data_IF_655266783041
#
_entry.id   IF_655266783041
#
_cell.length_a   1.000
_cell.length_b   1.000
_cell.length_c   1.000
_cell.angle_alpha   90.00
_cell.angle_beta   90.00
_cell.angle_gamma   90.00
#
_symmetry.space_group_name_H-M   'P 1'
#
loop_
_entity.id
_entity.type
_entity.pdbx_description
1 polymer ?
#
# COMPACT_ATOMS: atom_id res chain seq x y z
N UNK A 1 -15.09 21.98 7.07
CA UNK A 1 -13.94 22.00 5.59
C UNK A 1 -13.61 20.63 6.08
N UNK A 2 -12.91 20.29 4.87
CA UNK A 2 -12.86 18.84 4.44
C UNK A 2 -11.37 18.81 5.11
N UNK A 3 -10.61 17.35 5.38
CA UNK A 3 -9.49 17.19 5.76
C UNK A 3 -8.67 16.40 5.01
N UNK A 4 -7.46 16.20 5.00
CA UNK A 4 -6.58 15.35 4.56
C UNK A 4 -5.11 14.95 5.22
N UNK A 5 -4.48 14.02 5.37
CA UNK A 5 -3.17 13.61 5.95
C UNK A 5 -2.27 13.24 5.08
N UNK A 6 -1.49 13.67 4.58
CA UNK A 6 -0.23 12.79 3.83
C UNK A 6 0.59 12.47 4.62
N UNK A 7 1.01 11.27 4.67
CA UNK A 7 2.17 10.80 5.68
C UNK A 7 3.19 10.00 3.80
N UNK A 8 4.17 10.50 4.49
CA UNK A 8 5.42 10.22 3.36
C UNK A 8 6.23 9.07 4.08
N UNK A 9 6.11 7.68 3.77
CA UNK A 9 7.57 6.99 4.82
C UNK A 9 8.42 6.81 2.98
N UNK A 10 9.56 7.25 4.21
CA UNK A 10 10.96 7.48 3.74
C UNK A 10 12.33 7.00 4.85
N UNK A 11 13.35 6.84 4.19
CA UNK A 11 14.46 6.69 4.98
C UNK A 11 15.82 7.48 4.99
N UNK A 12 16.19 7.98 5.93
CA UNK A 12 17.46 9.14 5.70
C UNK A 12 18.21 8.38 5.09
N UNK A 13 18.98 7.56 4.15
CA UNK A 13 19.48 6.97 3.44
C UNK A 13 18.74 6.89 1.99
N UNK A 14 17.63 7.28 1.57
CA UNK A 14 16.86 7.12 0.44
C UNK A 14 17.58 7.44 -0.61
N UNK A 15 17.51 6.88 -2.02
CA UNK A 15 18.07 7.36 -3.08
C UNK A 15 16.98 8.65 -3.32
N UNK A 16 15.81 8.71 -3.36
CA UNK A 16 14.71 9.56 -3.39
C UNK A 16 14.60 10.88 -2.17
N UNK A 17 15.86 11.06 -1.81
CA UNK A 17 15.63 12.20 -0.44
C UNK A 17 15.53 12.89 -1.19
N UNK A 18 15.64 13.70 -2.11
CA UNK A 18 14.62 15.06 -2.76
C UNK A 18 13.31 14.83 -2.15
N UNK A 19 12.66 14.02 -2.77
CA UNK A 19 10.91 13.68 -2.61
C UNK A 19 10.89 13.69 -0.70
N UNK A 20 12.05 13.78 0.26
CA UNK A 20 11.38 14.00 1.33
C UNK A 20 11.39 15.94 1.69
N UNK A 21 11.71 16.63 0.85
CA UNK A 21 11.67 18.43 0.82
C UNK A 21 10.70 18.60 0.74
N UNK A 22 11.03 20.20 0.18
CA UNK A 22 9.80 20.85 -0.18
C UNK A 22 9.02 20.73 -1.81
N UNK A 23 9.87 20.71 -2.18
CA UNK A 23 9.59 20.19 -3.75
C UNK A 23 9.41 18.89 -4.01
N UNK A 24 9.08 17.87 -3.04
CA UNK A 24 8.64 16.51 -2.89
C UNK A 24 7.34 16.51 -3.34
N UNK A 25 6.75 15.18 -3.43
CA UNK A 25 5.21 15.08 -3.82
C UNK A 25 4.04 15.42 -2.67
N UNK A 26 4.86 14.65 -1.38
CA UNK A 26 4.01 15.19 -0.26
C UNK A 26 3.25 16.65 -0.08
N UNK A 27 4.73 17.36 -0.35
CA UNK A 27 4.60 19.13 0.00
C UNK A 27 4.13 19.45 -0.78
N UNK A 28 3.99 19.55 -2.36
CA UNK A 28 3.96 20.31 -3.53
C UNK A 28 2.16 19.54 -3.67
N UNK A 29 1.93 18.83 -3.11
CA UNK A 29 0.36 18.22 -3.43
C UNK A 29 0.14 19.08 -2.25
N UNK A 30 0.11 18.92 -0.85
CA UNK A 30 -0.03 19.91 0.22
C UNK A 30 -0.41 21.33 -0.58
N UNK A 31 0.01 22.26 -1.06
CA UNK A 31 -0.12 23.60 -1.25
C UNK A 31 -0.90 23.56 -2.24
N UNK A 32 -1.03 22.75 -3.41
CA UNK A 32 -2.33 22.75 -4.15
C UNK A 32 -3.23 22.05 -3.73
N UNK A 33 -3.52 21.31 -2.88
CA UNK A 33 -4.86 21.13 -2.17
C UNK A 33 -5.31 22.10 -0.88
N UNK A 34 -4.23 22.82 -0.22
CA UNK A 34 -4.73 23.84 0.13
C UNK A 34 -5.26 25.02 -0.58
N UNK A 35 -4.83 25.58 -1.66
CA UNK A 35 -5.18 26.24 -2.55
C UNK A 35 -7.09 26.34 -3.01
N UNK A 36 -7.09 24.65 -2.48
CA UNK A 36 -8.69 24.26 -2.86
C UNK A 36 -9.72 24.17 -2.05
N UNK A 37 -8.80 24.68 -0.92
CA UNK A 37 -9.92 24.99 0.57
C UNK A 37 -9.93 24.05 1.25
N UNK A 38 -8.92 22.74 1.14
CA UNK A 38 -8.60 21.71 1.88
C UNK A 38 -8.14 21.73 2.92
N UNK A 39 -8.15 21.57 4.60
CA UNK A 39 -6.97 21.01 5.95
C UNK A 39 -6.16 20.14 5.10
N UNK A 40 -4.82 20.47 5.44
CA UNK A 40 -3.76 19.45 4.67
C UNK A 40 -2.61 19.11 5.89
N UNK A 41 -2.41 18.20 6.68
CA UNK A 41 -1.67 17.85 7.00
C UNK A 41 -0.49 17.05 6.69
N UNK A 42 0.88 17.13 6.52
CA UNK A 42 1.96 16.30 6.12
C UNK A 42 2.87 16.28 6.92
N UNK A 43 3.08 14.57 7.17
CA UNK A 43 4.21 13.89 8.28
C UNK A 43 5.09 13.36 6.95
N UNK A 44 6.45 13.13 7.23
CA UNK A 44 7.37 12.65 6.83
C UNK A 44 8.06 12.05 7.77
N UNK A 45 8.26 10.52 7.63
CA UNK A 45 8.82 9.81 8.37
C UNK A 45 10.54 8.91 7.52
N UNK A 46 11.04 9.44 8.35
CA UNK A 46 12.37 8.69 7.84
C UNK A 46 13.30 8.24 8.86
N UNK A 47 12.94 7.96 9.78
CA UNK A 47 13.43 7.05 11.46
C UNK A 47 13.54 5.73 11.21
N UNK A 48 14.27 5.31 11.62
CA UNK A 48 14.73 3.99 11.88
C UNK A 48 14.45 3.41 12.97
N UNK A 49 12.93 2.78 12.96
CA UNK A 49 12.19 2.21 14.11
C UNK A 49 12.49 0.96 14.46
N UNK A 50 12.78 0.68 13.88
CA UNK A 50 13.51 -1.24 14.44
C UNK A 50 14.75 -0.89 15.76
N UNK A 51 13.93 -2.06 16.88
CA UNK A 51 15.11 -1.75 17.97
C UNK A 51 15.06 -3.45 18.23
N UNK A 52 17.10 -3.53 18.25
CA UNK A 52 16.67 -5.65 18.74
C UNK A 52 15.95 -5.84 19.76
N UNK A 53 15.87 -5.13 20.53
CA UNK A 53 15.06 -5.06 21.74
C UNK A 53 13.22 -5.63 21.74
N UNK A 54 12.58 -4.93 20.14
CA UNK A 54 11.40 -5.07 19.72
C UNK A 54 11.41 -6.87 18.65
N UNK A 55 12.21 -7.17 18.37
CA UNK A 55 12.38 -8.25 17.55
C UNK A 55 13.90 -8.39 17.14
N UNK A 56 14.55 -9.58 17.75
CA UNK A 56 16.02 -9.93 17.32
C UNK A 56 15.74 -11.01 16.22
N UNK A 57 16.22 -10.24 14.98
CA UNK A 57 16.00 -10.85 13.88
C UNK A 57 17.32 -11.56 13.72
N UNK A 58 16.99 -12.90 13.70
CA UNK A 58 18.32 -14.12 13.35
C UNK A 58 18.46 -14.58 11.90
N UNK A 59 18.85 -15.93 11.76
CA UNK A 59 18.59 -16.59 10.52
C UNK A 59 17.16 -17.37 10.57
N UNK A 60 16.72 -17.83 11.77
CA UNK A 60 15.30 -18.36 12.16
C UNK A 60 14.74 -17.79 11.28
N UNK A 61 14.53 -16.70 11.76
CA UNK A 61 13.30 -15.26 11.96
C UNK A 61 13.32 -15.50 10.29
N UNK A 62 14.82 -14.44 9.75
CA UNK A 62 14.61 -14.85 8.08
C UNK A 62 14.21 -15.68 7.21
N UNK A 63 14.24 -16.78 7.52
CA UNK A 63 13.56 -17.70 6.78
C UNK A 63 12.18 -18.00 7.41
N UNK A 64 11.57 -17.86 8.50
CA UNK A 64 9.93 -18.03 9.14
C UNK A 64 9.36 -17.24 8.06
N UNK A 65 10.22 -15.74 8.02
CA UNK A 65 9.56 -14.62 7.23
C UNK A 65 9.38 -14.88 5.73
N UNK A 66 10.07 -15.68 5.22
CA UNK A 66 10.13 -15.89 3.48
C UNK A 66 8.80 -17.21 3.24
N UNK A 67 8.81 -18.08 4.47
CA UNK A 67 7.66 -19.29 4.53
C UNK A 67 6.64 -18.72 4.92
N UNK A 68 6.16 -17.25 5.77
CA UNK A 68 4.95 -17.29 6.24
C UNK A 68 4.58 -16.08 4.80
N UNK A 69 5.56 -15.42 3.99
CA UNK A 69 5.09 -14.50 2.98
C UNK A 69 4.70 -15.39 1.63
N UNK A 70 5.26 -16.42 1.89
CA UNK A 70 4.25 -17.31 0.97
C UNK A 70 3.30 -18.13 1.37
N UNK A 71 2.75 -18.09 1.94
CA UNK A 71 1.53 -18.93 2.79
C UNK A 71 0.38 -18.04 2.46
N UNK A 72 1.06 -16.36 3.21
CA UNK A 72 -0.05 -15.58 2.99
C UNK A 72 -0.55 -15.28 1.49
N UNK A 73 0.79 -15.28 0.31
CA UNK A 73 0.36 -14.82 -1.35
C UNK A 73 -0.39 -16.54 -1.18
N UNK A 74 -0.48 -17.34 -1.25
CA UNK A 74 -1.07 -18.28 -1.42
C UNK A 74 -2.81 -18.28 -0.40
N UNK A 75 -2.94 -17.72 0.64
CA UNK A 75 -4.10 -17.56 0.88
C UNK A 75 -4.68 -16.36 0.05
N UNK A 76 -3.92 -15.60 -0.15
CA UNK A 76 -4.57 -14.43 -1.19
C UNK A 76 -4.82 -14.99 -3.00
N UNK A 77 -3.73 -15.79 -3.30
CA UNK A 77 -4.16 -16.42 -4.48
C UNK A 77 -5.52 -16.96 -4.78
N UNK A 78 -5.82 -17.99 -3.43
CA UNK A 78 -6.92 -18.48 -2.96
C UNK A 78 -8.25 -17.68 -3.36
N UNK A 79 -7.70 -16.35 -2.43
CA UNK A 79 -9.32 -15.15 -2.28
C UNK A 79 -9.30 -14.36 -3.47
N UNK A 80 -8.51 -14.30 -4.32
CA UNK A 80 -8.65 -13.59 -5.69
C UNK A 80 -9.31 -14.62 -6.52
N UNK A 81 -9.20 -16.00 -6.14
CA UNK A 81 -10.00 -16.87 -7.19
C UNK A 81 -11.83 -17.31 -6.74
N UNK A 82 -11.51 -16.83 -5.26
CA UNK A 82 -13.01 -17.49 -4.91
C UNK A 82 -14.02 -17.37 -6.20
N UNK A 83 -14.96 -18.00 -6.20
CA UNK A 83 -16.31 -17.43 -7.17
C UNK A 83 -15.68 -17.39 -8.78
N UNK A 84 -14.65 -17.66 -8.74
CA UNK A 84 -14.22 -17.32 -9.97
C UNK A 84 -14.66 -18.18 -11.34
N UNK A 85 -15.40 -18.07 -12.39
CA UNK A 85 -15.87 -19.42 -13.29
C UNK A 85 -15.16 -20.07 -14.33
N UNK A 86 -13.48 -19.79 -14.49
CA UNK A 86 -12.33 -20.33 -14.46
C UNK A 86 -11.36 -19.18 -14.16
N UNK A 87 -10.09 -20.43 -14.24
CA UNK A 87 -8.64 -19.76 -13.94
C UNK A 87 -8.39 -19.25 -15.22
N UNK A 88 -8.36 -17.95 -14.99
CA UNK A 88 -7.40 -17.45 -16.39
C UNK A 88 -5.93 -18.07 -15.92
N UNK A 89 -4.85 -18.20 -17.14
CA UNK A 89 -3.80 -18.76 -16.99
C UNK A 89 -2.47 -17.86 -16.68
N UNK A 90 -3.22 -16.51 -16.69
CA UNK A 90 -2.23 -15.13 -16.74
C UNK A 90 -2.28 -14.61 -15.27
N UNK A 91 -3.30 -14.95 -14.37
CA UNK A 91 -3.23 -14.89 -13.28
C UNK A 91 -2.50 -15.71 -12.00
N UNK A 92 -2.16 -17.06 -12.40
CA UNK A 92 -1.12 -17.54 -12.16
C UNK A 92 0.69 -17.36 -12.34
N UNK A 93 0.49 -16.73 -13.11
CA UNK A 93 2.11 -16.71 -13.48
C UNK A 93 2.68 -14.88 -13.23
N UNK A 94 1.60 -13.67 -12.87
CA UNK A 94 1.92 -12.60 -12.80
C UNK A 94 2.01 -12.67 -11.08
N UNK A 95 1.39 -13.29 -10.11
CA UNK A 95 1.97 -13.00 -8.73
C UNK A 95 3.20 -14.04 -8.31
N UNK A 96 3.27 -15.32 -9.08
CA UNK A 96 4.76 -16.35 -9.10
C UNK A 96 5.78 -15.87 -9.22
N UNK A 97 5.80 -14.62 -10.00
CA UNK A 97 6.90 -13.66 -10.62
C UNK A 97 7.74 -12.64 -9.32
N UNK A 98 7.07 -12.34 -8.29
CA UNK A 98 7.19 -11.18 -7.33
C UNK A 98 8.02 -12.23 -6.21
N UNK A 99 7.37 -13.20 -5.92
CA UNK A 99 7.30 -14.44 -4.89
C UNK A 99 8.38 -15.16 -5.58
N UNK A 100 8.73 -15.48 -6.48
CA UNK A 100 9.76 -16.46 -7.09
C UNK A 100 11.07 -15.14 -7.35
N UNK A 101 11.05 -14.20 -7.55
CA UNK A 101 12.18 -13.23 -7.45
C UNK A 101 12.81 -13.07 -5.86
N UNK A 102 11.79 -13.07 -5.05
CA UNK A 102 12.20 -13.02 -3.68
C UNK A 102 12.80 -14.21 -3.51
N UNK A 103 11.98 -15.61 -4.13
CA UNK A 103 12.52 -16.71 -3.73
C UNK A 103 13.88 -17.17 -4.68
N UNK A 104 14.00 -16.25 -5.64
CA UNK A 104 15.59 -16.56 -6.77
C UNK A 104 16.21 -15.83 -6.07
N UNK A 105 16.24 -14.61 -5.24
CA UNK A 105 16.86 -13.87 -4.57
C UNK A 105 17.58 -14.67 -3.29
N UNK A 106 16.59 -15.11 -2.34
CA UNK A 106 16.49 -15.72 -0.99
C UNK A 106 17.33 -16.79 -1.63
N UNK A 107 17.33 -17.72 -2.60
CA UNK A 107 17.94 -18.82 -2.95
C UNK A 107 19.29 -19.42 -3.58
N UNK A 108 19.54 -18.01 -4.42
CA UNK A 108 20.74 -17.84 -4.42
C UNK A 108 21.43 -16.95 -3.43
N UNK A 109 21.27 -17.01 -1.99
CA UNK A 109 22.07 -16.07 -1.18
C UNK A 109 22.02 -17.19 0.12
N UNK A 110 21.32 -18.32 -0.56
CA UNK A 110 20.74 -19.60 1.37
C UNK A 110 22.25 -19.93 1.47
N UNK A 111 23.27 -19.68 1.36
CA UNK A 111 24.58 -19.91 2.31
C UNK A 111 24.83 -19.02 3.03
N UNK A 112 24.41 -17.60 2.88
CA UNK A 112 24.62 -16.23 3.60
C UNK A 112 23.72 -16.05 4.75
N UNK A 113 22.12 -16.94 4.16
CA UNK A 113 21.41 -16.61 5.28
C UNK A 113 21.57 -17.42 6.34
N UNK A 114 22.40 -18.33 6.09
CA UNK A 114 22.75 -19.74 7.36
C UNK A 114 24.17 -19.23 8.30
N UNK A 115 24.17 -18.00 8.26
CA UNK A 115 25.40 -17.31 8.85
C UNK A 115 25.00 -16.60 10.26
N UNK A 116 25.36 -16.95 11.16
CA UNK A 116 24.70 -16.29 12.61
C UNK A 116 25.69 -14.81 12.67
N UNK A 117 25.97 -14.09 11.64
CA UNK A 117 26.18 -13.22 11.40
C UNK A 117 24.95 -11.71 11.31
N UNK A 118 24.77 -10.84 12.52
CA UNK A 118 24.00 -10.03 12.09
C UNK A 118 24.13 -8.97 11.40
N UNK A 119 25.05 -8.93 10.58
CA UNK A 119 25.39 -8.51 8.97
C UNK A 119 25.07 -9.40 7.69
N UNK A 120 24.60 -10.38 8.00
CA UNK A 120 24.24 -10.82 6.90
C UNK A 120 23.10 -10.03 5.79
N UNK A 121 23.23 -10.14 4.45
CA UNK A 121 22.04 -9.84 3.49
C UNK A 121 20.54 -10.05 3.69
N UNK A 122 20.04 -11.10 4.20
CA UNK A 122 18.96 -11.60 4.77
C UNK A 122 18.82 -10.70 6.12
N UNK A 123 19.07 -10.72 6.85
CA UNK A 123 18.38 -10.17 8.43
C UNK A 123 18.58 -8.87 7.87
N UNK A 124 19.44 -8.25 6.65
CA UNK A 124 19.43 -6.60 6.67
C UNK A 124 18.44 -6.49 5.68
N UNK A 125 17.58 -7.50 4.70
CA UNK A 125 16.52 -7.29 3.77
C UNK A 125 15.32 -7.16 4.90
N UNK A 126 15.10 -8.37 6.17
CA UNK A 126 13.85 -8.60 7.14
C UNK A 126 14.34 -7.58 7.73
N UNK A 127 14.83 -6.88 8.29
CA UNK A 127 14.75 -5.32 9.26
C UNK A 127 14.58 -4.46 8.43
N UNK A 128 14.89 -4.39 6.97
CA UNK A 128 14.79 -2.67 6.41
C UNK A 128 12.78 -3.28 5.91
N UNK A 129 12.64 -4.32 5.85
CA UNK A 129 10.99 -4.92 5.46
C UNK A 129 10.13 -4.47 6.50
N UNK A 130 10.67 -4.87 7.95
CA UNK A 130 10.01 -4.46 9.25
C UNK A 130 9.81 -2.72 9.68
N UNK A 131 11.23 -1.82 8.91
CA UNK A 131 11.06 -0.85 9.22
C UNK A 131 10.59 -0.48 8.24
N UNK A 132 9.77 -0.52 7.00
CA UNK A 132 8.77 0.15 5.80
C UNK A 132 7.91 -0.28 7.00
N UNK A 133 7.71 -1.82 7.17
CA UNK A 133 6.52 -1.64 7.83
C UNK A 133 5.71 -0.76 9.25
N UNK A 134 6.95 -0.84 10.17
CA UNK A 134 6.61 -0.02 11.22
C UNK A 134 6.09 1.85 10.96
N UNK A 135 7.01 2.36 9.68
CA UNK A 135 6.88 3.72 9.50
C UNK A 135 5.38 3.63 8.95
N UNK A 136 4.83 3.05 7.74
CA UNK A 136 3.70 2.91 7.58
C UNK A 136 2.44 2.92 8.66
N UNK A 137 2.94 1.79 9.89
CA UNK A 137 2.01 1.60 11.09
C UNK A 137 1.96 3.33 11.74
N UNK A 138 3.30 3.76 11.72
CA UNK A 138 3.44 5.15 12.29
C UNK A 138 2.66 6.04 11.54
N UNK A 139 2.31 5.77 10.16
CA UNK A 139 2.24 7.43 9.96
C UNK A 139 0.69 7.20 9.49
N UNK A 140 -0.20 5.88 9.59
CA UNK A 140 -1.58 5.29 10.01
C UNK A 140 -2.36 5.65 10.91
N UNK A 141 -1.10 5.99 12.10
CA UNK A 141 -1.89 5.98 13.38
C UNK A 141 -2.13 7.57 13.69
N UNK A 142 -0.75 8.87 13.00
CA UNK A 142 -0.89 9.58 12.88
C UNK A 142 -2.40 10.07 11.96
N UNK A 143 -2.33 9.59 11.26
CA UNK A 143 -3.99 10.30 10.20
C UNK A 143 -4.79 10.61 11.56
N UNK A 144 -4.57 9.18 11.97
CA UNK A 144 -6.08 8.52 12.83
C UNK A 144 -6.06 9.50 13.90
N UNK A 145 -5.08 9.72 14.55
CA UNK A 145 -4.92 10.83 15.77
C UNK A 145 -5.51 12.52 15.55
N UNK A 146 -4.75 12.87 14.07
CA UNK A 146 -5.08 13.97 13.68
C UNK A 146 -6.79 14.06 13.31
N UNK A 147 -7.18 12.83 13.33
CA UNK A 147 -9.02 12.85 13.50
C UNK A 147 -9.12 13.42 11.61
N UNK A 148 -8.10 13.26 10.70
CA UNK A 148 -8.70 13.79 9.44
C UNK A 148 -9.91 12.98 8.50
N UNK A 149 -10.35 13.82 7.85
CA UNK A 149 -11.27 12.86 6.83
C UNK A 149 -10.57 11.32 6.38
N UNK A 150 -9.84 11.63 5.60
CA UNK A 150 -9.05 11.32 4.72
C UNK A 150 -7.29 10.70 5.08
N UNK A 151 -6.80 10.00 4.65
CA UNK A 151 -5.11 9.52 5.01
C UNK A 151 -4.70 9.14 3.64
N UNK A 152 -4.16 9.85 2.71
CA UNK A 152 -2.96 9.43 2.37
C UNK A 152 -1.58 9.05 2.41
N UNK A 153 -1.19 7.54 2.17
CA UNK A 153 0.27 6.87 2.54
C UNK A 153 1.06 7.19 1.51
N UNK A 154 2.32 7.66 0.70
CA UNK A 154 2.58 7.57 -0.03
C UNK A 154 4.17 7.40 0.27
N UNK A 155 5.33 6.74 -0.04
CA UNK A 155 6.67 6.32 -0.12
C UNK A 155 7.39 7.63 -0.68
N UNK A 156 8.73 7.51 -0.62
CA UNK A 156 9.79 8.53 -1.05
C UNK A 156 9.52 8.69 -2.59
N UNK A 157 9.67 7.52 -3.10
CA UNK A 157 9.86 7.07 -4.66
C UNK A 157 8.58 7.55 -5.23
N UNK A 158 7.69 7.82 -4.48
CA UNK A 158 6.39 8.25 -5.52
C UNK A 158 6.41 9.61 -6.02
N UNK A 159 5.50 9.83 -7.87
CA UNK A 159 5.88 10.92 -8.15
C UNK A 159 4.64 11.31 -9.08
N UNK A 160 4.40 12.58 -9.08
CA UNK A 160 3.40 12.69 -10.29
C UNK A 160 3.57 13.39 -11.92
N UNK A 161 3.34 13.00 -13.18
CA UNK A 161 3.54 13.64 -14.03
C UNK A 161 2.85 15.16 -14.52
N UNK A 162 1.73 15.44 -13.77
CA UNK A 162 0.46 15.98 -13.83
C UNK A 162 0.33 16.27 -12.36
N UNK A 163 0.74 17.53 -11.26
CA UNK A 163 0.13 17.64 -10.08
C UNK A 163 -1.16 18.58 -10.13
N UNK A 164 -1.75 18.72 -11.12
CA UNK A 164 -2.87 18.94 -11.39
C UNK A 164 -3.78 18.27 -11.18
N UNK A 165 -3.58 17.91 -12.55
CA UNK A 165 -4.44 16.39 -12.78
C UNK A 165 -4.48 15.58 -10.87
N UNK A 166 -3.71 15.30 -10.66
CA UNK A 166 -3.68 14.49 -9.78
C UNK A 166 -4.48 15.15 -8.22
N UNK A 167 -4.49 16.82 -8.01
CA UNK A 167 -4.82 17.07 -6.95
C UNK A 167 -6.60 17.08 -7.66
N UNK A 168 -6.90 17.69 -8.80
CA UNK A 168 -8.27 17.80 -9.06
C UNK A 168 -9.10 16.20 -8.87
N UNK A 169 -8.60 15.16 -9.44
CA UNK A 169 -8.76 14.16 -8.70
C UNK A 169 -9.47 13.57 -7.52
N UNK A 170 -8.13 13.72 -7.15
CA UNK A 170 -8.13 13.70 -5.06
C UNK A 170 -9.03 14.71 -4.74
N UNK A 171 -9.44 15.46 -4.97
CA UNK A 171 -10.50 16.57 -4.63
C UNK A 171 -11.80 15.56 -5.27
N UNK A 172 -12.04 15.27 -6.29
CA UNK A 172 -13.03 14.26 -6.94
C UNK A 172 -13.48 13.52 -6.10
N UNK A 173 -12.72 12.79 -5.68
CA UNK A 173 -12.72 11.35 -4.84
C UNK A 173 -12.96 11.39 -3.67
N UNK A 174 -12.20 12.76 -2.65
CA UNK A 174 -12.84 13.36 -1.30
C UNK A 174 -13.89 13.69 -1.64
N UNK A 175 -14.44 15.09 -2.24
CA UNK A 175 -15.73 15.50 -2.54
C UNK A 175 -17.01 14.64 -2.74
N UNK A 176 -17.11 13.44 -3.89
CA UNK A 176 -17.98 12.52 -3.83
C UNK A 176 -18.19 11.39 -2.99
N UNK A 177 -17.46 11.44 -2.28
CA UNK A 177 -17.28 10.33 -0.96
C UNK A 177 -18.23 10.95 -0.04
N UNK A 178 -18.42 12.20 -0.20
CA UNK A 178 -19.65 12.30 1.01
C UNK A 178 -21.02 12.58 0.77
N UNK A 179 -21.92 11.88 1.87
CA UNK A 179 -23.32 11.73 1.44
C UNK A 179 -23.72 10.27 1.15
N UNK A 180 -22.68 9.94 0.15
CA UNK A 180 -22.77 8.55 0.13
C UNK A 180 -22.28 7.49 0.01
N UNK A 181 -22.52 6.13 0.32
CA UNK A 181 -21.28 5.20 0.34
C UNK A 181 -20.17 5.48 -0.31
N UNK A 182 -19.27 6.00 -0.23
CA UNK A 182 -18.36 6.44 -1.07
C UNK A 182 -17.29 5.04 -0.79
N UNK A 183 -16.00 4.87 -1.20
CA UNK A 183 -15.11 3.92 -0.97
C UNK A 183 -14.72 3.90 0.65
N UNK A 184 -14.23 2.90 1.08
CA UNK A 184 -13.22 2.56 2.11
C UNK A 184 -11.72 3.15 2.06
N UNK A 185 -11.41 2.60 0.93
CA UNK A 185 -10.19 3.54 0.18
C UNK A 185 -10.13 3.85 -1.44
N UNK A 186 -8.97 3.68 -1.78
CA UNK A 186 -8.48 4.25 -3.12
C UNK A 186 -7.16 3.78 -3.61
N UNK A 187 -6.74 3.05 -4.37
CA UNK A 187 -5.63 2.70 -4.37
C UNK A 187 -5.40 3.80 -6.17
N UNK A 188 -4.47 4.44 -5.96
CA UNK A 188 -4.22 5.50 -6.73
C UNK A 188 -2.66 5.22 -7.24
N UNK A 189 -1.97 4.12 -6.82
CA UNK A 189 -0.48 4.25 -7.46
C UNK A 189 -0.56 3.47 -9.05
N UNK A 190 0.15 3.81 -9.91
CA UNK A 190 0.54 3.03 -11.20
C UNK A 190 2.42 2.37 -10.92
N UNK A 191 1.87 1.08 -9.90
CA UNK A 191 3.06 0.48 -10.10
C UNK A 191 2.47 -0.92 -10.76
N UNK A 192 1.53 -1.55 -10.98
CA UNK A 192 0.78 -2.51 -11.89
C UNK A 192 -0.72 -2.72 -12.32
N UNK A 193 -0.38 -2.87 -13.38
CA UNK A 193 -1.32 -2.91 -14.25
C UNK A 193 -2.45 -4.19 -13.31
N UNK A 194 -3.59 -3.85 -13.17
CA UNK A 194 -4.93 -4.41 -12.55
C UNK A 194 -4.54 -6.11 -13.35
N UNK A 195 -4.34 -6.22 -14.74
CA UNK A 195 -3.77 -7.38 -14.82
C UNK A 195 -2.38 -8.16 -15.02
N UNK A 196 -1.90 -7.19 -14.87
CA UNK A 196 0.00 -7.65 -14.05
C UNK A 196 -0.61 -8.60 -12.47
N UNK A 197 -1.58 -7.51 -12.39
CA UNK A 197 -1.98 -8.34 -10.81
C UNK A 197 -2.96 -9.97 -10.66
N UNK A 198 -3.39 -9.76 -11.81
CA UNK A 198 -4.62 -10.79 -11.42
C UNK A 198 -6.07 -10.71 -11.23
N UNK A 199 -6.28 -8.92 -11.47
CA UNK A 199 -7.50 -8.53 -10.46
C UNK A 199 -8.54 -8.22 -11.37
N UNK A 200 -8.42 -8.17 -12.55
CA UNK A 200 -9.14 -7.41 -13.58
C UNK A 200 -10.20 -7.70 -13.70
N UNK A 201 -10.76 -9.31 -12.87
CA UNK A 201 -11.89 -9.98 -13.41
C UNK A 201 -12.93 -9.32 -11.77
N UNK A 202 -11.93 -8.73 -10.91
CA UNK A 202 -12.86 -8.63 -10.06
C UNK A 202 -13.06 -6.76 -10.09
N UNK A 203 -12.40 -6.23 -11.21
CA UNK A 203 -12.91 -4.77 -11.27
C UNK A 203 -14.03 -4.62 -12.26
N UNK A 204 -14.93 -3.56 -11.53
CA UNK A 204 -15.68 -2.91 -13.00
C UNK A 204 -15.80 -1.74 -12.70
N UNK A 205 -15.93 -1.21 -13.95
CA UNK A 205 -15.86 0.36 -14.16
C UNK A 205 -17.22 1.46 -13.12
N UNK A 206 -16.35 2.20 -12.70
CA UNK A 206 -17.62 2.94 -11.98
C UNK A 206 -18.68 3.43 -12.83
N UNK A 207 -20.03 3.45 -12.99
CA UNK A 207 -21.23 4.35 -13.56
C UNK A 207 -21.41 5.49 -13.32
N UNK A 208 -21.05 5.61 -12.22
CA UNK A 208 -21.46 6.52 -11.05
C UNK A 208 -20.04 7.84 -10.43
N UNK A 209 -18.86 7.46 -10.30
CA UNK A 209 -17.86 8.38 -10.33
C UNK A 209 -16.76 7.75 -11.46
N UNK A 210 -16.64 9.39 -11.55
CA UNK A 210 -15.24 9.83 -12.77
C UNK A 210 -13.98 10.34 -12.13
N UNK A 211 -13.11 10.14 -12.46
CA UNK A 211 -11.47 11.12 -12.11
C UNK A 211 -12.37 12.42 -12.79
N UNK A 212 -11.86 13.77 -11.80
CA UNK A 212 -12.09 14.97 -12.05
C UNK A 212 -11.07 16.01 -12.35
N UNK A 213 -9.82 15.07 -12.76
CA UNK A 213 -8.68 15.57 -13.75
C UNK A 213 -8.63 15.83 -14.85
N UNK A 214 -7.84 16.13 -15.37
CA UNK A 214 -7.64 16.20 -16.73
C UNK A 214 -7.08 15.36 -17.65
N UNK A 215 -6.36 14.01 -17.51
CA UNK A 215 -6.14 13.37 -17.53
C UNK A 215 -7.10 11.85 -17.89
N UNK A 216 -6.87 11.29 -18.83
CA UNK A 216 -8.43 10.04 -19.35
C UNK A 216 -7.99 9.03 -18.12
N UNK A 217 -8.95 9.02 -17.10
CA UNK A 217 -8.72 7.65 -15.79
C UNK A 217 -9.97 7.30 -15.77
N UNK A 218 -10.08 5.95 -15.68
CA UNK A 218 -11.21 4.99 -15.12
C UNK A 218 -10.80 4.81 -13.50
N UNK A 219 -11.91 5.09 -13.16
CA UNK A 219 -12.44 4.73 -11.68
C UNK A 219 -12.89 3.46 -11.56
N UNK A 220 -12.62 1.94 -11.52
CA UNK A 220 -13.12 0.84 -11.37
C UNK A 220 -13.29 0.32 -9.82
N UNK A 221 -14.74 -0.06 -9.32
CA UNK A 221 -14.91 -0.18 -8.42
C UNK A 221 -14.10 -2.42 -8.09
N UNK A 222 -14.07 -2.66 -7.15
CA UNK A 222 -13.85 -3.69 -6.68
C UNK A 222 -14.81 -4.55 -6.18
N UNK A 223 -15.10 -5.76 -6.79
CA UNK A 223 -16.34 -7.08 -6.50
C UNK A 223 -15.69 -7.45 -5.15
N UNK A 224 -14.38 -7.71 -4.41
CA UNK A 224 -13.80 -7.91 -3.70
C UNK A 224 -12.35 -6.99 -3.09
N UNK A 225 -12.12 -6.34 -2.01
CA UNK A 225 -11.03 -5.69 -1.99
C UNK A 225 -9.74 -6.42 -2.12
N UNK A 226 -9.31 -5.32 -3.17
CA UNK A 226 -8.14 -5.77 -3.73
C UNK A 226 -7.22 -4.20 -3.40
N UNK A 227 -5.23 -4.70 -3.11
CA UNK A 227 -4.41 -3.84 -3.14
C UNK A 227 -3.48 -3.79 -4.56
N UNK A 228 -3.24 -2.71 -5.06
CA UNK A 228 -2.31 -2.62 -5.69
C UNK A 228 -0.31 -3.41 -5.69
N UNK A 229 -0.24 -2.20 -5.13
CA UNK A 229 0.88 -2.14 -3.58
C UNK A 229 0.34 -1.46 -2.63
N UNK A 230 1.19 -1.33 -1.53
CA UNK A 230 0.56 -0.14 -0.46
C UNK A 230 0.89 0.89 -0.84
N UNK A 231 1.60 1.50 -1.49
CA UNK A 231 1.97 2.49 -1.51
C UNK A 231 1.14 3.39 -2.58
N UNK A 232 0.71 4.47 -2.02
CA UNK A 232 -0.13 5.61 -2.81
C UNK A 232 -1.32 4.95 -2.56
N UNK A 233 -2.06 5.52 -1.62
CA UNK A 233 -3.21 4.66 -1.21
C UNK A 233 -4.28 5.46 -0.56
N UNK A 234 -5.27 5.96 -0.82
CA UNK A 234 -5.68 6.86 0.05
C UNK A 234 -7.27 6.07 0.70
N UNK A 235 -7.13 6.48 1.82
CA UNK A 235 -7.56 5.83 2.99
C UNK A 235 -9.13 6.74 3.60
N UNK A 236 -9.99 6.34 3.57
CA UNK A 236 -10.84 7.19 4.81
C UNK A 236 -10.95 6.69 5.93
N UNK A 237 -10.47 7.70 6.99
CA UNK A 237 -10.04 7.23 8.42
C UNK A 237 -10.69 6.77 9.01
N UNK A 238 -12.12 6.70 9.00
CA UNK A 238 -12.59 5.56 9.94
C UNK A 238 -12.63 4.39 9.32
N UNK A 239 -12.21 4.27 8.12
CA UNK A 239 -11.62 2.88 7.21
C UNK A 239 -10.75 2.10 8.31
N UNK A 240 -9.83 3.21 8.17
CA UNK A 240 -8.31 3.23 8.75
C UNK A 240 -8.32 2.64 9.95
N UNK A 241 -9.02 3.32 11.00
CA UNK A 241 -9.44 3.06 12.28
C UNK A 241 -9.50 1.31 12.52
N UNK A 242 -10.67 0.56 11.85
CA UNK A 242 -10.34 -0.85 11.51
C UNK A 242 -9.38 -1.65 10.56
N UNK A 243 -9.06 -1.31 10.11
CA UNK A 243 -8.02 -1.95 9.17
C UNK A 243 -6.76 -1.90 10.25
N UNK A 244 -6.16 -0.69 11.40
CA UNK A 244 -5.33 -0.83 12.05
C UNK A 244 -5.65 -1.95 13.31
N UNK A 245 -6.66 -1.79 13.39
CA UNK A 245 -7.06 -3.21 14.45
C UNK A 245 -6.94 -4.75 13.82
N UNK A 246 -7.07 -4.75 12.62
CA UNK A 246 -7.07 -6.19 12.01
C UNK A 246 -5.35 -6.08 11.45
N UNK A 247 -4.46 -5.53 11.25
CA UNK A 247 -2.74 -5.31 11.47
C UNK A 247 -2.50 -5.46 12.48
N UNK A 248 -2.96 -4.58 13.84
CA UNK A 248 -2.18 -4.79 15.46
C UNK A 248 -2.82 -6.10 15.54
N UNK A 249 -3.80 -6.70 15.18
CA UNK A 249 -4.09 -8.81 15.47
C UNK A 249 -3.45 -9.34 14.64
N UNK A 250 -2.43 -8.81 13.92
CA UNK A 250 -1.46 -9.93 13.09
C UNK A 250 0.29 -9.89 13.78
N UNK A 251 0.90 -10.98 13.75
CA UNK A 251 2.20 -11.27 14.77
C UNK A 251 3.42 -10.07 13.92
N UNK A 252 3.91 -9.47 15.18
CA UNK A 252 5.12 -8.90 14.11
C UNK A 252 6.12 -9.81 13.80
N UNK A 253 6.33 -11.15 14.46
CA UNK A 253 7.10 -11.80 13.76
C UNK A 253 5.97 -13.40 13.05
N UNK A 254 6.44 -14.53 12.05
CA UNK A 254 7.62 -13.87 11.10
C UNK A 254 7.15 -12.31 10.24
N UNK A 255 8.35 -11.64 10.07
CA UNK A 255 8.21 -10.43 9.23
C UNK A 255 7.57 -11.01 7.80
N UNK A 256 6.63 -10.00 7.33
CA UNK A 256 5.86 -10.20 5.94
C UNK A 256 6.22 -8.57 5.62
N UNK A 257 6.74 -8.58 4.38
CA UNK A 257 6.37 -6.98 3.14
C UNK A 257 5.29 -6.58 4.00
N UNK A 258 4.49 -5.37 4.22
CA UNK A 258 3.69 -4.87 4.22
C UNK A 258 2.46 -4.82 3.55
N UNK A 259 2.92 -5.13 2.27
CA UNK A 259 1.82 -5.51 1.10
C UNK A 259 0.87 -6.83 1.46
N UNK A 260 1.84 -7.63 1.91
CA UNK A 260 0.92 -8.85 2.10
C UNK A 260 0.34 -9.37 3.54
N UNK A 261 1.22 -7.78 4.45
CA UNK A 261 0.40 -7.86 5.85
C UNK A 261 -1.15 -6.95 5.81
N UNK A 262 -1.05 -6.27 4.51
CA UNK A 262 -2.20 -5.58 4.41
C UNK A 262 -3.23 -6.14 3.83
N UNK A 263 -2.91 -7.47 2.82
CA UNK A 263 -3.64 -7.88 1.97
C UNK A 263 -4.19 -9.12 3.25
N UNK A 264 -3.47 -9.84 4.29
CA UNK A 264 -4.45 -10.42 4.81
C UNK A 264 -4.57 -10.07 6.66
N UNK A 265 -4.54 -8.51 6.80
CA UNK A 265 -5.62 -7.98 6.97
C UNK A 265 -6.64 -7.69 6.63
N UNK A 266 -6.85 -7.28 5.10
CA UNK A 266 -8.16 -7.12 3.99
C UNK A 266 -8.95 -8.53 4.19
N UNK A 267 -8.23 -9.55 3.76
CA UNK A 267 -8.72 -10.74 3.96
C UNK A 267 -9.52 -10.99 4.75
N UNK A 268 -9.04 -11.01 6.00
CA UNK A 268 -9.44 -11.04 7.18
C UNK A 268 -10.84 -10.22 7.73
N UNK A 269 -10.86 -8.93 7.23
CA UNK A 269 -12.07 -7.96 7.27
C UNK A 269 -13.00 -8.34 6.64
N UNK A 270 -12.33 -8.93 5.50
CA UNK A 270 -14.01 -9.25 4.36
C UNK A 270 -14.53 -10.46 4.72
N UNK A 271 -13.59 -11.86 5.88
CA UNK A 271 -14.36 -12.92 5.95
C UNK A 271 -15.18 -12.45 7.60
N UNK A 272 -14.65 -11.57 7.82
CA UNK A 272 -15.80 -10.99 9.23
C UNK A 272 -16.62 -9.78 8.80
N UNK A 273 -16.96 -9.92 7.12
CA UNK A 273 -18.19 -8.94 6.33
C UNK A 273 -17.82 -7.26 6.83
N UNK A 274 -16.71 -7.00 7.00
CA UNK A 274 -16.01 -5.61 7.74
C UNK A 274 -16.39 -4.74 6.52
N UNK A 275 -15.85 -5.42 5.55
CA UNK A 275 -15.65 -4.50 4.08
C UNK A 275 -15.63 -5.51 2.90
N UNK A 276 -16.55 -5.28 1.93
CA UNK A 276 -16.82 -5.91 0.83
C UNK A 276 -17.10 -5.52 -0.60
N UNK A 277 -18.21 -5.66 -1.62
CA UNK A 277 -18.28 -5.12 -2.67
C UNK A 277 -18.50 -3.63 -2.65
N UNK A 278 -17.56 -2.90 -3.68
CA UNK A 278 -17.60 -1.45 -4.05
C UNK A 278 -16.74 -0.68 -2.87
N UNK A 279 -16.60 -1.28 -1.43
CA UNK A 279 -15.15 -0.56 -0.72
C UNK A 279 -14.34 -0.55 -1.08
N UNK A 280 -13.77 -0.88 -2.10
CA UNK A 280 -12.06 -0.79 -2.39
C UNK A 280 -12.07 -0.09 -3.73
N UNK A 281 -11.74 1.17 -4.15
CA UNK A 281 -11.85 1.74 -5.72
C UNK A 281 -10.38 1.86 -6.02
N UNK A 282 -10.19 1.71 -7.15
CA UNK A 282 -8.95 1.33 -8.17
C UNK A 282 -8.66 2.64 -8.92
N UNK A 283 -7.94 3.25 -9.75
CA UNK A 283 -8.05 4.23 -10.32
C UNK A 283 -7.00 4.08 -11.25
N UNK A 284 -7.45 3.80 -12.47
CA UNK A 284 -6.33 3.22 -13.62
C UNK A 284 -6.57 3.75 -15.35
N UNK A 285 -5.28 4.59 -15.75
CA UNK A 285 -3.93 4.18 -15.27
C UNK A 285 -4.15 5.40 -13.62
N UNK A 286 -2.95 5.38 -12.36
CA UNK A 286 -3.04 5.56 -11.48
C UNK A 286 -2.59 6.89 -11.26
N UNK A 287 -2.66 8.04 -10.62
CA UNK A 287 -2.13 9.60 -10.72
C UNK A 287 -0.84 9.59 -10.60
N UNK A 288 -0.17 8.48 -9.10
CA UNK A 288 1.26 8.47 -9.20
C UNK A 288 1.92 7.47 -9.19
N UNK A 289 2.86 7.61 -10.04
CA UNK A 289 4.09 6.59 -10.25
C UNK A 289 5.02 6.24 -9.44
N UNK A 290 5.24 5.08 -8.78
CA UNK A 290 6.56 4.56 -8.37
C UNK A 290 7.87 4.50 -9.04
N UNK A 291 8.96 5.49 -8.77
CA UNK A 291 10.40 5.67 -9.53
C UNK A 291 11.30 4.06 -9.28
N UNK A 292 10.81 3.50 -8.78
CA UNK A 292 11.96 2.20 -8.21
C UNK A 292 11.14 1.13 -9.15
N UNK A 293 9.77 1.51 -9.69
CA UNK A 293 9.29 0.46 -10.73
C UNK A 293 9.77 0.47 -12.06
N UNK A 294 10.78 1.87 -12.14
CA UNK A 294 11.34 2.12 -14.03
C UNK A 294 12.79 2.04 -13.90
#
# INVERSE_FOLDING_TARGET
MRSIFIGLVSHKKSKFAYNQGHDGLANTLKVALVEKGLDVHVQINTSDEYSPNMLQIDGKIAWASVSETLKIEDQWGKYLRHGASQPSTALVNSFRSISRRLWAFIRYWRPWLSSDSTASPGISLVRRLLNIELSHVRLMREGIRLDTDWTLIIEDDASTLDLVDCRDGLLGIINASFGERGPAYVNISESFTPAQLGVDHLLTASSGSTWAGSASRVIALSIRPVTNTVCAILYRTTFLKDLLTYMDSLPLSPVVPIDWKLNAALMAMTADGRIGTGDCWTVTPGPIDQLSMR
#
